data_IF_679819324172
#
_entry.id   IF_679819324172
#
_cell.length_a   1.000
_cell.length_b   1.000
_cell.length_c   1.000
_cell.angle_alpha   90.00
_cell.angle_beta   90.00
_cell.angle_gamma   90.00
#
_symmetry.space_group_name_H-M   'P 1'
#
loop_
_entity.id
_entity.type
_entity.pdbx_description
1 polymer ?
#
# COMPACT_ATOMS: atom_id res chain seq x y z
N UNK A 1 3.98 -14.28 11.31
CA UNK A 1 3.59 -14.43 9.61
C UNK A 1 4.42 -12.95 9.31
N UNK A 2 5.58 -13.18 8.18
CA UNK A 2 6.17 -11.90 7.83
C UNK A 2 6.07 -11.82 6.40
N UNK A 3 5.50 -10.48 6.08
CA UNK A 3 5.31 -10.78 4.59
C UNK A 3 6.81 -10.21 4.07
N UNK A 4 7.58 -10.40 2.97
CA UNK A 4 8.86 -10.04 2.88
C UNK A 4 9.07 -8.92 2.24
N UNK A 5 10.06 -8.54 2.44
CA UNK A 5 10.30 -7.57 1.38
C UNK A 5 10.05 -7.09 -0.33
N UNK A 6 10.52 -8.31 -0.75
CA UNK A 6 10.21 -8.41 -1.93
C UNK A 6 8.86 -9.04 -2.41
N UNK A 7 8.23 -9.37 -1.75
CA UNK A 7 6.77 -9.83 -1.90
C UNK A 7 6.40 -8.43 -1.79
N UNK A 8 6.57 -7.77 -0.95
CA UNK A 8 5.71 -5.93 -0.68
C UNK A 8 6.22 -5.27 -1.76
N UNK A 9 7.25 -5.38 -2.59
CA UNK A 9 7.64 -4.78 -3.86
C UNK A 9 7.33 -4.92 -5.22
N UNK A 10 6.73 -6.45 -5.56
CA UNK A 10 5.70 -7.04 -6.41
C UNK A 10 4.63 -6.96 -6.30
N UNK A 11 4.13 -6.71 -4.99
CA UNK A 11 2.69 -6.18 -4.69
C UNK A 11 2.38 -5.08 -4.80
N UNK A 12 3.36 -3.99 -4.65
CA UNK A 12 3.09 -2.46 -4.91
C UNK A 12 3.24 -2.32 -6.46
N UNK A 13 4.60 -2.91 -7.32
CA UNK A 13 4.27 -2.61 -8.56
C UNK A 13 3.30 -3.73 -9.17
N UNK A 14 2.51 -4.47 -8.76
CA UNK A 14 1.70 -4.64 -9.24
C UNK A 14 0.01 -4.07 -9.38
N UNK A 15 0.11 -3.47 -8.26
CA UNK A 15 -0.84 -2.47 -7.76
C UNK A 15 -0.95 -0.94 -8.24
N UNK A 16 0.36 -0.44 -8.45
CA UNK A 16 0.93 0.74 -9.38
C UNK A 16 0.02 0.36 -11.69
N UNK A 17 0.69 -0.80 -11.57
CA UNK A 17 -0.08 -1.39 -13.10
C UNK A 17 -1.63 -1.43 -13.10
N UNK A 18 -2.74 -1.77 -11.65
CA UNK A 18 -3.43 -2.17 -12.28
C UNK A 18 -4.29 -1.37 -11.32
N UNK A 19 -4.22 -0.68 -10.78
CA UNK A 19 -4.58 0.56 -9.53
C UNK A 19 -5.05 -0.38 -8.16
N UNK A 20 -5.60 0.11 -7.16
CA UNK A 20 -5.88 -0.52 -6.15
C UNK A 20 -7.17 -1.08 -6.13
N UNK A 21 -6.87 -2.51 -6.52
CA UNK A 21 -7.39 -3.27 -6.58
C UNK A 21 -8.38 -3.87 -5.46
N UNK A 22 -8.36 -3.17 -4.24
CA UNK A 22 -9.48 -3.03 -2.57
C UNK A 22 -10.62 -2.36 -3.23
N UNK A 23 -10.24 -1.57 -4.04
CA UNK A 23 -11.76 -0.70 -4.65
C UNK A 23 -12.41 -1.21 -5.56
N UNK A 24 -14.03 -1.29 -5.54
CA UNK A 24 -14.37 -1.91 -6.51
C UNK A 24 -15.11 -0.93 -8.02
N UNK A 25 -14.25 -0.84 -8.73
CA UNK A 25 -14.48 0.44 -9.85
C UNK A 25 -15.16 -0.70 -11.22
N UNK A 26 -16.55 0.07 -11.51
CA UNK A 26 -16.70 -0.30 -12.81
C UNK A 26 -18.11 -1.42 -13.00
N UNK A 27 -18.38 -1.48 -11.68
CA UNK A 27 -20.34 -2.58 -11.75
C UNK A 27 -19.45 -4.13 -12.37
N UNK A 28 -20.01 -4.96 -12.29
CA UNK A 28 -19.89 -6.46 -12.38
C UNK A 28 -18.76 -6.97 -13.08
N UNK A 29 -18.36 -6.22 -14.22
CA UNK A 29 -17.77 -6.80 -15.51
C UNK A 29 -16.48 -5.75 -14.59
N UNK A 30 -16.21 -4.85 -13.65
CA UNK A 30 -14.88 -4.45 -12.68
C UNK A 30 -14.66 -5.46 -11.56
N UNK A 31 -16.27 -6.14 -11.10
CA UNK A 31 -15.49 -7.38 -10.33
C UNK A 31 -15.08 -8.58 -10.82
N UNK A 32 -15.32 -8.69 -11.52
CA UNK A 32 -14.36 -10.33 -12.54
C UNK A 32 -13.56 -9.77 -13.06
N UNK A 33 -13.21 -8.32 -13.46
CA UNK A 33 -11.63 -8.02 -13.26
C UNK A 33 -10.62 -8.40 -11.98
N UNK A 34 -10.96 -7.55 -11.34
CA UNK A 34 -10.90 -7.24 -9.83
C UNK A 34 -10.26 -8.84 -9.48
N UNK A 35 -11.20 -9.62 -9.67
CA UNK A 35 -10.62 -11.01 -8.94
C UNK A 35 -9.93 -11.84 -9.64
N UNK A 36 -9.84 -11.91 -10.90
CA UNK A 36 -9.23 -11.95 -11.64
C UNK A 36 -7.45 -11.64 -11.43
N UNK A 37 -7.41 -10.79 -11.42
CA UNK A 37 -6.45 -9.43 -10.57
C UNK A 37 -5.72 -10.50 -9.55
N UNK A 38 -6.68 -10.17 -8.09
CA UNK A 38 -6.23 -10.82 -7.21
C UNK A 38 -5.39 -12.33 -7.35
N UNK A 39 -6.30 -12.86 -8.41
CA UNK A 39 -5.74 -14.62 -8.48
C UNK A 39 -4.40 -14.52 -9.11
N UNK A 40 -4.06 -13.63 -9.68
CA UNK A 40 -2.97 -13.29 -10.88
C UNK A 40 -1.64 -13.23 -9.73
N UNK A 41 -2.31 -12.21 -9.16
CA UNK A 41 -0.77 -11.40 -7.48
C UNK A 41 -0.98 -12.28 -6.69
N UNK A 42 -1.82 -13.17 -6.16
CA UNK A 42 -2.08 -13.99 -5.68
C UNK A 42 -0.86 -15.38 -5.71
N UNK A 43 -0.97 -15.95 -7.42
CA UNK A 43 0.55 -16.90 -7.62
C UNK A 43 1.75 -16.20 -8.09
N UNK A 44 1.60 -14.86 -8.47
CA UNK A 44 3.16 -13.99 -8.46
C UNK A 44 3.79 -14.34 -7.14
N UNK A 45 3.15 -13.68 -6.16
CA UNK A 45 3.93 -13.30 -4.89
C UNK A 45 4.13 -14.71 -3.96
N UNK A 46 3.20 -15.87 -4.36
CA UNK A 46 3.53 -17.38 -3.48
C UNK A 46 4.73 -18.26 -4.87
N UNK A 47 4.89 -17.70 -6.14
CA UNK A 47 5.92 -18.02 -6.84
C UNK A 47 7.17 -17.51 -6.57
N UNK A 48 7.26 -16.33 -5.63
CA UNK A 48 8.34 -15.73 -5.86
C UNK A 48 9.39 -16.35 -4.84
N UNK A 49 8.97 -17.09 -3.59
CA UNK A 49 9.61 -17.99 -2.73
C UNK A 49 10.35 -17.47 -1.52
N UNK A 50 10.46 -16.24 -1.14
CA UNK A 50 11.14 -15.25 0.10
C UNK A 50 10.14 -15.37 0.94
N UNK A 51 9.20 -16.09 1.03
CA UNK A 51 8.18 -15.81 2.18
C UNK A 51 7.12 -17.00 1.81
N UNK A 52 6.08 -17.58 3.05
CA UNK A 52 5.59 -18.53 2.62
C UNK A 52 4.03 -18.13 2.27
N UNK A 53 3.84 -18.87 1.53
CA UNK A 53 2.26 -19.15 0.64
C UNK A 53 1.32 -18.53 1.43
N UNK A 54 0.58 -17.82 0.81
CA UNK A 54 -0.67 -17.20 1.26
C UNK A 54 -2.18 -17.39 0.37
N UNK A 55 -3.29 -17.79 0.62
CA UNK A 55 -4.54 -17.43 0.24
C UNK A 55 -4.96 -15.91 -0.04
N UNK A 56 -5.72 -15.94 -1.29
CA UNK A 56 -5.70 -14.77 -1.64
C UNK A 56 -6.47 -13.88 -1.06
N UNK A 57 -7.62 -13.98 0.46
CA UNK A 57 -7.88 -13.47 1.12
C UNK A 57 -6.71 -13.09 2.15
N UNK A 58 -5.72 -13.89 2.52
CA UNK A 58 -4.99 -13.22 2.86
C UNK A 58 -4.09 -12.39 2.46
N UNK A 59 -3.60 -12.15 1.20
CA UNK A 59 -2.88 -11.13 0.51
C UNK A 59 -4.14 -9.78 0.65
N UNK A 60 -5.06 -10.36 0.37
CA UNK A 60 -6.50 -8.39 0.18
C UNK A 60 -5.83 -8.13 1.57
N UNK A 61 -5.87 -8.80 2.54
CA UNK A 61 -5.63 -8.72 3.89
C UNK A 61 -4.47 -7.34 4.19
N UNK A 62 -3.27 -8.06 4.05
CA UNK A 62 -1.77 -7.58 3.70
C UNK A 62 -1.82 -6.59 2.78
N UNK A 63 -2.51 -6.04 2.04
CA UNK A 63 -2.66 -5.05 1.21
C UNK A 63 -3.63 -3.84 1.94
N UNK A 64 -4.49 -4.40 2.77
CA UNK A 64 -4.97 -3.28 3.63
C UNK A 64 -4.59 -3.08 4.61
N UNK A 65 -3.68 -3.63 5.40
CA UNK A 65 -3.14 -3.24 6.64
C UNK A 65 -1.55 -2.20 5.80
N UNK A 66 -1.14 -2.79 5.09
CA UNK A 66 0.09 -2.30 4.30
C UNK A 66 -0.43 -0.71 4.15
N UNK A 67 -1.42 -0.53 3.20
CA UNK A 67 -1.90 0.88 3.35
C UNK A 67 -2.20 1.78 4.56
N UNK A 68 -2.73 0.91 5.61
CA UNK A 68 -3.30 1.40 6.65
C UNK A 68 -2.10 2.00 7.69
N UNK A 69 -1.06 0.90 7.47
CA UNK A 69 0.41 1.23 8.10
C UNK A 69 0.80 2.77 7.72
N UNK A 70 1.01 2.71 5.84
CA UNK A 70 1.39 3.52 5.50
C UNK A 70 0.61 5.41 5.99
N UNK A 71 -0.21 5.17 5.90
CA UNK A 71 -1.35 6.42 6.16
C UNK A 71 -0.98 6.43 7.81
N UNK A 72 -0.99 5.91 8.45
CA UNK A 72 -1.11 6.08 9.59
C UNK A 72 0.78 6.51 10.28
N UNK A 73 1.56 6.56 9.10
CA UNK A 73 2.81 6.58 9.29
C UNK A 73 2.66 8.33 8.84
N UNK A 74 2.67 8.11 7.61
CA UNK A 74 2.16 9.47 6.94
C UNK A 74 1.47 10.89 7.75
N UNK A 75 0.34 9.91 8.60
CA UNK A 75 -0.36 10.74 9.73
C UNK A 75 1.25 11.52 10.87
N UNK A 76 1.52 10.86 11.24
CA UNK A 76 2.78 10.67 12.28
C UNK A 76 3.56 12.07 12.09
N UNK A 77 4.36 11.82 10.58
CA UNK A 77 4.63 12.60 10.19
C UNK A 77 4.19 14.00 9.96
N UNK A 78 2.93 14.24 9.56
CA UNK A 78 2.39 15.23 9.29
C UNK A 78 2.07 16.08 10.92
N UNK A 79 1.55 15.29 11.82
CA UNK A 79 2.03 16.25 13.29
C UNK A 79 2.93 16.73 13.66
N UNK A 80 4.42 15.17 13.48
CA UNK A 80 5.16 16.15 13.99
C UNK A 80 5.77 17.42 13.47
N UNK A 81 5.66 17.66 12.34
CA UNK A 81 5.81 18.73 11.05
C UNK A 81 5.17 19.91 11.55
N UNK A 82 3.88 19.64 12.05
CA UNK A 82 2.74 20.67 12.27
C UNK A 82 3.13 21.66 13.94
N UNK A 83 3.29 20.25 15.24
CA UNK A 83 4.01 20.76 16.74
C UNK A 83 5.11 21.04 16.43
N UNK A 84 4.82 22.73 16.65
CA UNK A 84 5.96 23.12 16.98
C UNK A 84 6.05 23.61 18.65
N UNK A 85 6.74 22.13 19.29
CA UNK A 85 7.02 21.97 20.56
C UNK A 85 8.32 21.57 20.94
N UNK A 86 9.26 22.40 20.70
CA UNK A 86 10.74 22.09 21.40
C UNK A 86 11.82 21.05 21.42
N UNK A 87 11.09 19.67 21.46
CA UNK A 87 11.94 18.62 21.20
C UNK A 87 12.50 18.09 20.25
N UNK A 88 13.58 17.40 19.78
CA UNK A 88 13.80 16.72 18.46
C UNK A 88 12.53 16.20 17.31
N UNK A 89 12.51 16.86 16.70
CA UNK A 89 11.88 16.30 15.74
C UNK A 89 12.51 15.08 14.82
N UNK A 90 11.88 13.96 15.79
CA UNK A 90 12.71 12.39 14.76
C UNK A 90 12.01 12.61 13.44
N UNK A 91 13.15 12.77 12.88
CA UNK A 91 12.96 12.53 11.34
C UNK A 91 12.35 11.44 10.55
N UNK A 92 11.03 11.47 10.81
CA UNK A 92 10.41 10.15 10.37
C UNK A 92 10.19 10.61 8.90
N UNK A 93 10.20 10.09 8.10
CA UNK A 93 10.53 9.69 6.32
C UNK A 93 9.70 8.30 5.95
N UNK A 94 8.74 8.60 5.02
CA UNK A 94 8.65 7.13 4.00
C UNK A 94 9.33 6.73 3.35
N UNK A 95 9.63 5.39 3.27
CA UNK A 95 10.19 4.30 2.38
C UNK A 95 9.19 5.14 0.88
N UNK A 96 10.70 5.07 -0.05
CA UNK A 96 10.00 5.03 -0.77
C UNK A 96 8.45 4.12 -1.67
N UNK A 97 9.16 2.31 -1.01
CA UNK A 97 7.50 1.70 -1.21
C UNK A 97 6.59 2.68 -0.69
N UNK A 98 6.97 2.94 0.63
CA UNK A 98 5.71 3.23 1.20
C UNK A 98 4.77 4.38 0.52
N UNK A 99 5.90 5.58 -0.45
CA UNK A 99 5.63 6.57 -1.15
C UNK A 99 4.86 6.37 -2.18
N UNK A 100 5.42 4.93 -2.82
CA UNK A 100 4.59 4.74 -3.81
C UNK A 100 2.93 4.04 -3.31
N UNK A 101 2.97 3.29 -2.20
CA UNK A 101 1.17 3.20 -1.90
C UNK A 101 0.34 4.47 -1.88
N UNK A 102 1.35 4.99 -1.39
CA UNK A 102 0.46 6.81 -0.99
C UNK A 102 -0.11 7.46 -1.97
N UNK A 103 0.49 7.15 -3.47
CA UNK A 103 0.03 7.28 -4.71
C UNK A 103 -0.88 6.29 -5.26
N UNK A 104 -0.88 5.27 -5.00
CA UNK A 104 -1.87 4.32 -5.48
C UNK A 104 -3.10 4.58 -5.03
N UNK A 105 -2.96 5.00 -3.20
CA UNK A 105 -4.29 4.94 -2.61
C UNK A 105 -4.86 6.19 -2.94
N UNK A 106 -4.39 7.36 -3.82
CA UNK A 106 -5.14 9.00 -3.66
C UNK A 106 -5.22 9.26 -2.20
N UNK A 107 -3.97 9.62 -1.88
CA UNK A 107 -3.88 10.97 -0.73
C UNK A 107 -4.23 11.80 -0.97
N UNK A 108 -5.66 12.61 -0.94
CA UNK A 108 -5.83 13.71 -1.29
C UNK A 108 -4.78 14.68 -0.26
N UNK A 109 -4.16 14.78 -0.72
CA UNK A 109 -3.27 16.27 -0.39
C UNK A 109 -4.16 17.23 0.48
N UNK A 110 -4.39 16.67 1.71
CA UNK A 110 -4.50 17.39 2.82
C UNK A 110 -3.48 18.17 3.16
N UNK A 111 -2.26 18.41 2.88
CA UNK A 111 -0.99 19.11 2.79
C UNK A 111 -0.75 19.93 1.58
N UNK A 112 -1.24 21.33 1.67
CA UNK A 112 -1.21 21.96 0.74
C UNK A 112 0.17 22.52 0.56
N UNK A 113 0.71 21.67 -0.55
CA UNK A 113 1.37 22.39 -1.02
C UNK A 113 1.40 21.78 -2.83
N UNK A 114 1.28 23.38 -2.89
CA UNK A 114 0.94 23.58 -5.17
C UNK A 114 2.11 22.78 -5.61
N UNK A 115 1.49 22.45 -6.70
CA UNK A 115 2.52 22.37 -7.52
C UNK A 115 2.86 23.63 -8.33
#
# INVERSE_FOLDING_TARGET
MRTSQLQYEIMVEFMERNGDLSKPSGGPRGRSYIQAKWKELTSKLNCEGSGEPRSEEKWRKVWSDYKNNCKKKCAKISRAASGTGGGPALQLCLTDLENRVMQIVGVQAATGMAV
#
